data_IF_366463918106
#
_entry.id   IF_366463918106
#
_cell.length_a   1.000
_cell.length_b   1.000
_cell.length_c   1.000
_cell.angle_alpha   90.00
_cell.angle_beta   90.00
_cell.angle_gamma   90.00
#
_symmetry.space_group_name_H-M   'P 1'
#
loop_
_entity.id
_entity.type
_entity.pdbx_description
1 polymer ?
#
# COMPACT_ATOMS: atom_id res chain seq x y z
N UNK A 1 9.77 10.21 -3.57
CA UNK A 1 9.85 8.69 -2.40
C UNK A 1 8.91 8.07 -2.42
N UNK A 2 8.60 7.22 -1.73
CA UNK A 2 7.95 5.93 -1.04
C UNK A 2 7.38 7.16 0.35
N UNK A 3 5.99 6.99 0.39
CA UNK A 3 5.49 7.66 1.84
C UNK A 3 5.84 7.10 3.03
N UNK A 4 5.55 5.58 3.00
CA UNK A 4 5.81 4.88 4.33
C UNK A 4 6.50 3.27 3.39
N UNK A 5 7.74 2.89 3.79
CA UNK A 5 8.41 1.87 3.76
C UNK A 5 8.64 0.99 4.51
N UNK A 6 9.06 0.05 4.66
CA UNK A 6 9.20 -1.19 5.09
C UNK A 6 10.30 -2.18 4.06
N UNK A 7 11.28 -1.98 4.89
CA UNK A 7 12.09 -2.84 3.44
C UNK A 7 13.11 -3.68 4.23
N UNK A 8 13.76 -4.82 3.40
CA UNK A 8 14.18 -5.77 3.93
C UNK A 8 13.56 -7.11 4.87
N UNK A 9 14.28 -8.37 4.94
CA UNK A 9 13.62 -9.68 5.60
C UNK A 9 13.22 -9.38 7.24
N UNK A 10 12.13 -9.08 7.72
CA UNK A 10 11.87 -9.22 8.95
C UNK A 10 12.06 -7.22 9.95
N UNK A 11 12.29 -6.84 8.35
CA UNK A 11 11.69 -5.19 8.90
C UNK A 11 10.24 -5.35 9.09
N UNK A 12 9.79 -4.53 9.97
CA UNK A 12 8.58 -3.88 10.28
C UNK A 12 7.99 -2.45 10.92
N UNK A 13 7.14 -2.11 10.20
CA UNK A 13 6.79 -0.35 9.88
C UNK A 13 5.02 -0.80 10.50
N UNK A 14 4.98 0.36 11.56
CA UNK A 14 3.80 0.24 11.81
C UNK A 14 3.26 1.67 11.64
N UNK A 15 2.50 2.18 10.50
CA UNK A 15 1.60 3.44 10.83
C UNK A 15 0.64 3.31 10.86
N UNK A 16 0.04 4.34 12.36
CA UNK A 16 -0.88 4.66 12.99
C UNK A 16 -2.67 4.71 12.08
N UNK A 17 -3.56 4.91 12.91
CA UNK A 17 -4.43 5.21 12.28
C UNK A 17 -4.74 7.08 11.49
N UNK A 18 -5.07 6.36 10.51
CA UNK A 18 -5.46 7.88 9.36
C UNK A 18 -4.25 8.58 9.15
N UNK A 19 -2.68 7.68 8.83
CA UNK A 19 -1.72 8.22 8.48
C UNK A 19 -1.99 8.20 6.34
N UNK A 20 -1.47 9.68 6.23
CA UNK A 20 -1.32 9.80 4.84
C UNK A 20 -0.46 9.98 4.16
N UNK A 21 -0.39 9.56 2.96
CA UNK A 21 0.72 9.26 1.93
C UNK A 21 0.37 10.06 0.32
N UNK A 22 0.86 11.34 0.48
CA UNK A 22 0.27 11.73 -0.74
C UNK A 22 1.52 12.50 -1.78
N UNK A 23 1.13 12.65 -2.88
CA UNK A 23 2.14 13.16 -3.85
C UNK A 23 3.36 12.48 -4.03
N UNK A 24 3.32 11.23 -3.73
CA UNK A 24 4.73 10.54 -3.52
C UNK A 24 5.39 10.30 -4.81
N UNK A 25 6.03 10.02 -5.72
CA UNK A 25 7.17 10.00 -6.88
C UNK A 25 6.62 8.30 -6.69
N UNK A 26 6.80 7.30 -6.30
CA UNK A 26 6.46 5.94 -5.59
C UNK A 26 5.61 6.26 -5.55
N UNK A 27 5.41 5.27 -3.90
CA UNK A 27 4.30 4.29 -3.40
C UNK A 27 3.33 5.11 -2.36
N UNK A 28 2.31 4.83 -2.08
CA UNK A 28 1.97 5.76 -0.94
C UNK A 28 2.69 4.63 0.14
N UNK A 29 1.97 3.75 0.52
CA UNK A 29 2.84 2.45 1.51
C UNK A 29 3.00 1.41 0.52
N UNK A 30 4.16 1.03 1.05
CA UNK A 30 4.71 -0.14 0.16
C UNK A 30 5.62 -0.91 1.79
N UNK A 31 5.60 -2.32 1.23
CA UNK A 31 6.37 -3.38 2.74
C UNK A 31 7.21 -3.83 0.98
N UNK A 32 8.20 -5.02 1.28
CA UNK A 32 9.10 -5.36 0.02
C UNK A 32 10.32 -5.89 0.93
N UNK A 33 11.07 -6.90 0.06
CA UNK A 33 11.91 -8.03 0.40
C UNK A 33 11.44 -8.57 1.73
N UNK A 34 10.15 -9.15 1.57
CA UNK A 34 10.19 -10.32 3.13
C UNK A 34 10.12 -9.02 4.47
N UNK A 35 10.00 -7.87 3.73
CA UNK A 35 9.38 -6.92 5.09
C UNK A 35 7.50 -6.87 5.42
N UNK A 36 7.29 -6.04 6.97
CA UNK A 36 5.89 -6.48 6.75
C UNK A 36 5.78 -4.77 7.73
N UNK A 37 4.82 -4.38 6.73
CA UNK A 37 3.79 -3.05 6.71
C UNK A 37 2.59 -3.24 7.12
N UNK A 38 2.36 -2.39 8.54
CA UNK A 38 0.79 -2.58 8.72
C UNK A 38 0.13 -0.73 8.53
N UNK A 39 -0.45 -0.55 7.57
CA UNK A 39 -1.15 0.86 7.43
C UNK A 39 -2.74 0.56 8.74
N UNK A 40 -2.65 1.27 9.90
CA UNK A 40 -3.90 1.23 10.55
C UNK A 40 -5.25 1.56 9.99
N UNK A 41 -6.41 1.76 10.25
CA UNK A 41 -7.55 2.00 9.97
C UNK A 41 -7.28 3.85 9.09
N UNK A 42 -8.59 3.66 8.61
CA UNK A 42 -8.21 4.99 7.58
C UNK A 42 -7.33 5.41 6.72
N UNK A 43 -6.28 4.68 6.65
CA UNK A 43 -4.88 5.21 5.80
C UNK A 43 -5.34 5.72 4.25
N UNK A 44 -4.65 6.87 4.14
CA UNK A 44 -4.82 7.10 2.66
C UNK A 44 -3.52 7.27 2.02
N UNK A 45 -4.22 6.83 0.57
CA UNK A 45 -2.77 6.80 -0.47
C UNK A 45 -2.89 7.64 -1.21
N UNK A 46 -2.82 9.03 -1.98
CA UNK A 46 -3.33 9.76 -2.96
C UNK A 46 -2.49 10.47 -3.43
N UNK A 47 -3.04 10.81 -5.03
CA UNK A 47 -2.26 11.22 -6.22
C UNK A 47 -0.78 10.64 -6.08
N UNK A 48 0.03 10.00 -5.80
CA UNK A 48 1.11 9.34 -5.57
C UNK A 48 0.90 8.77 -7.29
N UNK A 49 2.35 8.86 -7.74
CA UNK A 49 2.66 8.34 -8.78
C UNK A 49 2.93 7.07 -9.52
N UNK A 50 3.24 6.16 -8.59
CA UNK A 50 3.19 4.58 -8.48
C UNK A 50 1.70 4.27 -7.78
N UNK A 51 1.72 2.91 -6.90
CA UNK A 51 0.79 2.55 -6.44
C UNK A 51 0.22 2.88 -5.17
N UNK A 52 -0.94 3.09 -4.96
CA UNK A 52 -1.52 3.63 -3.42
C UNK A 52 -0.89 2.93 -1.94
N UNK A 53 -1.27 1.76 -2.44
CA UNK A 53 -0.51 0.68 -1.31
C UNK A 53 0.04 -0.78 -1.78
N UNK A 54 1.33 -1.04 -2.08
CA UNK A 54 2.25 -1.95 -2.39
C UNK A 54 2.79 -3.10 -1.62
N UNK A 55 2.25 -4.22 -1.68
CA UNK A 55 3.47 -5.32 -1.10
C UNK A 55 4.37 -6.03 -2.81
N UNK A 56 5.56 -6.44 -2.37
CA UNK A 56 6.40 -6.17 -3.66
C UNK A 56 7.45 -7.68 -2.94
N UNK A 57 7.35 -8.64 -3.80
CA UNK A 57 8.62 -9.77 -3.54
C UNK A 57 8.42 -10.49 -2.51
N UNK A 58 8.71 -12.19 -2.60
CA UNK A 58 8.45 -12.70 -2.41
C UNK A 58 8.52 -12.73 -0.42
N UNK A 59 7.39 -13.10 0.42
CA UNK A 59 6.99 -13.16 1.98
C UNK A 59 7.32 -11.20 2.24
N UNK A 60 7.19 -10.49 1.41
CA UNK A 60 6.84 -9.63 2.05
C UNK A 60 5.10 -9.12 2.28
N UNK A 61 4.61 -8.53 3.30
CA UNK A 61 3.04 -8.50 3.53
C UNK A 61 3.23 -6.90 3.90
N UNK A 62 2.10 -6.84 3.62
CA UNK A 62 1.20 -5.50 3.81
C UNK A 62 -0.29 -5.78 4.22
N UNK A 63 -0.61 -4.97 5.36
CA UNK A 63 -1.95 -4.84 5.48
C UNK A 63 -2.72 -3.66 5.71
N UNK A 64 -3.65 -3.47 5.12
CA UNK A 64 -4.27 -2.35 5.25
C UNK A 64 -5.34 -2.56 6.11
N UNK A 65 -5.59 -1.63 6.97
CA UNK A 65 -6.77 -2.02 7.83
C UNK A 65 -8.38 -1.15 7.32
N UNK A 66 -9.40 -0.92 8.43
CA UNK A 66 -10.57 -1.02 7.83
C UNK A 66 -10.72 0.46 7.49
N UNK A 67 -11.01 0.70 6.25
CA UNK A 67 -11.47 2.01 5.54
C UNK A 67 -10.38 2.56 4.90
N UNK A 68 -9.37 2.07 4.73
CA UNK A 68 -8.29 2.39 4.05
C UNK A 68 -8.60 3.09 2.35
N UNK A 69 -8.44 3.75 1.72
CA UNK A 69 -8.41 4.58 0.51
C UNK A 69 -7.24 4.82 -0.27
N UNK A 70 -7.04 4.48 -1.78
CA UNK A 70 -6.14 4.61 -2.20
C UNK A 70 -7.17 5.48 -3.68
N UNK A 71 -6.79 6.56 -3.57
CA UNK A 71 -7.32 7.67 -4.55
C UNK A 71 -6.50 8.68 -5.63
N UNK A 72 -7.07 8.56 -6.82
CA UNK A 72 -6.08 9.39 -7.79
C UNK A 72 -4.31 8.91 -8.07
N UNK A 73 -4.23 7.67 -7.59
CA UNK A 73 -2.83 7.03 -7.73
C UNK A 73 -2.40 6.73 -9.61
N UNK A 74 -1.63 7.25 -9.62
CA UNK A 74 -1.44 6.84 -11.71
C UNK A 74 -0.77 5.37 -11.98
N UNK A 75 -1.08 4.59 -10.86
CA UNK A 75 -0.91 3.10 -10.83
C UNK A 75 -1.91 2.19 -10.27
N UNK A 76 -2.05 1.24 -9.57
CA UNK A 76 -2.91 0.49 -9.18
C UNK A 76 -3.52 1.09 -7.27
N UNK A 77 -4.40 1.30 -7.10
CA UNK A 77 -4.95 1.33 -5.58
C UNK A 77 -4.34 0.45 -4.76
N UNK A 78 -4.61 -0.97 -4.82
CA UNK A 78 -4.01 -1.71 -3.92
C UNK A 78 -3.27 -2.68 -4.61
N UNK A 79 -2.00 -3.25 -4.41
CA UNK A 79 -1.41 -4.62 -5.55
C UNK A 79 -0.55 -5.21 -4.46
N UNK A 80 -0.63 -6.71 -4.72
CA UNK A 80 0.44 -7.64 -4.45
C UNK A 80 0.94 -8.38 -5.13
N UNK A 81 2.47 -8.37 -5.59
CA UNK A 81 2.61 -9.48 -6.88
C UNK A 81 4.68 -9.83 -5.85
N UNK A 82 4.34 -10.90 -7.01
CA UNK A 82 5.69 -11.88 -6.77
C UNK A 82 5.59 -12.23 -5.80
N UNK A 83 4.76 -12.84 -5.34
CA UNK A 83 4.93 -13.75 -4.39
C UNK A 83 4.92 -13.17 -2.82
N UNK A 84 4.13 -11.54 -3.45
CA UNK A 84 3.28 -10.97 -2.07
C UNK A 84 2.36 -11.10 -1.78
N UNK A 85 1.86 -10.66 -0.57
CA UNK A 85 0.84 -10.75 0.29
C UNK A 85 0.24 -9.38 0.48
N UNK A 86 -0.93 -8.89 0.00
CA UNK A 86 -1.68 -8.13 0.60
C UNK A 86 -2.93 -8.21 0.91
N UNK A 87 -3.85 -7.69 2.66
CA UNK A 87 -4.87 -7.95 3.07
C UNK A 87 -5.29 -6.37 3.13
N UNK A 88 -7.02 -6.06 2.29
CA UNK A 88 -7.57 -5.29 2.51
C UNK A 88 -8.34 -5.04 3.54
N UNK A 89 -8.23 -4.51 4.52
CA UNK A 89 -9.38 -4.48 5.52
C UNK A 89 -11.25 -4.49 4.73
N UNK A 90 -11.83 -4.62 5.80
CA UNK A 90 -13.65 -4.38 5.35
C UNK A 90 -13.54 -2.39 5.15
N UNK A 91 -14.82 -2.40 4.13
CA UNK A 91 -14.95 -0.81 3.39
C UNK A 91 -13.47 -0.44 2.93
N UNK A 92 -12.39 -0.89 2.52
CA UNK A 92 -11.18 -0.41 1.71
C UNK A 92 -11.66 -0.05 0.39
N UNK A 93 -11.04 1.23 -0.47
CA UNK A 93 -11.68 1.64 -1.44
C UNK A 93 -10.74 2.36 -2.01
N UNK A 94 -10.42 1.79 -3.42
CA UNK A 94 -10.10 2.36 -4.80
C UNK A 94 -10.79 3.30 -5.42
N UNK A 95 -10.34 4.35 -5.62
CA UNK A 95 -11.03 5.30 -6.40
C UNK A 95 -10.47 6.29 -7.14
N UNK A 96 -10.78 6.25 -8.58
CA UNK A 96 -9.75 7.48 -9.76
C UNK A 96 -8.50 6.99 -9.88
N UNK A 97 -8.28 5.68 -9.81
CA UNK A 97 -6.79 5.57 -10.04
C UNK A 97 -6.42 5.45 -11.76
N UNK A 98 -5.16 5.34 -11.87
CA UNK A 98 -5.53 4.75 -13.69
C UNK A 98 -5.05 3.80 -13.79
N UNK A 99 -4.49 2.79 -13.04
CA UNK A 99 -4.46 1.41 -13.22
C UNK A 99 -5.71 0.75 -12.34
N UNK A 100 -5.33 -0.78 -11.96
CA UNK A 100 -6.97 -1.54 -11.22
C UNK A 100 -7.03 -1.31 -9.64
N UNK A 101 -8.02 -0.32 -9.36
CA UNK A 101 -8.53 -0.58 -8.19
C UNK A 101 -7.79 -1.60 -7.19
N UNK A 102 -7.71 -2.63 -6.98
CA UNK A 102 -6.80 -3.71 -6.50
C UNK A 102 -6.62 -5.22 -7.28
N UNK A 103 -5.66 -5.56 -7.23
CA UNK A 103 -4.28 -6.52 -8.03
C UNK A 103 -3.76 -7.24 -7.09
N UNK A 104 -3.35 -8.35 -7.79
CA UNK A 104 -2.55 -9.74 -6.87
C UNK A 104 -2.17 -10.27 -8.58
N UNK A 105 -1.02 -10.32 -8.38
CA UNK A 105 -0.42 -10.94 -9.42
C UNK A 105 0.74 -11.85 -9.05
#
# INVERSE_FOLDING_TARGET
>A
GTGFLSLHQGAKLVAGEGCCAEGNKASGFRSQEGAELQAGAACKATNNEGTGFLSLHQGAKLVAGEGCCAEGNKASGFRSQEGAELQAGAACKATNNEGTGFLSL
#
